data_IF_817194935120
#
_entry.id   IF_817194935120
#
_cell.length_a   1.000
_cell.length_b   1.000
_cell.length_c   1.000
_cell.angle_alpha   90.00
_cell.angle_beta   90.00
_cell.angle_gamma   90.00
#
_symmetry.space_group_name_H-M   'P 1'
#
loop_
_entity.id
_entity.type
_entity.pdbx_description
1 polymer ?
#
# COMPACT_ATOMS: atom_id res chain seq x y z
N UNK A 1 19.92 -11.98 -10.42
CA UNK A 1 19.60 -10.78 -11.32
C UNK A 1 17.83 -10.76 -10.61
N UNK A 2 17.67 -9.74 -9.52
CA UNK A 2 16.21 -9.39 -9.28
C UNK A 2 16.31 -8.60 -8.56
N UNK A 3 16.30 -6.92 -8.95
CA UNK A 3 15.99 -6.11 -8.39
C UNK A 3 14.85 -5.83 -9.41
N UNK A 4 13.41 -5.53 -9.17
CA UNK A 4 12.64 -5.21 -9.76
C UNK A 4 11.50 -3.51 -8.78
N UNK A 5 12.89 -2.92 -8.29
CA UNK A 5 12.01 -1.77 -8.65
C UNK A 5 11.83 -1.06 -9.55
N UNK A 6 11.02 -0.91 -10.14
CA UNK A 6 10.42 -0.72 -11.51
C UNK A 6 10.72 1.01 -11.80
N UNK A 7 9.98 1.81 -10.87
CA UNK A 7 10.75 3.23 -10.60
C UNK A 7 12.19 3.48 -10.43
N UNK A 8 12.81 3.03 -9.41
CA UNK A 8 14.05 3.23 -9.58
C UNK A 8 15.16 2.47 -10.78
N UNK A 9 15.10 1.72 -11.29
CA UNK A 9 15.41 0.98 -12.83
C UNK A 9 15.34 1.88 -14.14
N UNK A 10 14.08 2.12 -14.07
CA UNK A 10 13.83 2.30 -15.28
C UNK A 10 13.27 3.76 -15.63
N UNK A 11 13.73 4.66 -14.16
CA UNK A 11 13.46 6.11 -14.05
C UNK A 11 11.66 6.60 -13.83
N UNK A 12 11.32 5.76 -14.47
CA UNK A 12 9.94 5.71 -15.12
C UNK A 12 8.75 4.64 -14.36
N UNK A 13 7.48 5.07 -13.78
CA UNK A 13 6.79 4.25 -13.37
C UNK A 13 5.74 3.80 -14.49
N UNK A 14 4.99 2.51 -13.99
CA UNK A 14 4.42 1.91 -15.12
C UNK A 14 2.90 3.00 -15.92
N UNK A 15 2.28 2.33 -17.46
CA UNK A 15 1.52 2.77 -17.88
C UNK A 15 0.65 4.35 -16.76
N UNK A 16 0.55 5.52 -17.29
CA UNK A 16 -0.12 6.56 -16.93
C UNK A 16 0.75 7.22 -15.19
N UNK A 17 1.81 6.63 -14.66
CA UNK A 17 2.06 7.06 -13.22
C UNK A 17 2.40 8.49 -13.66
N UNK A 18 1.82 9.38 -12.50
CA UNK A 18 2.16 10.31 -12.89
C UNK A 18 2.64 11.40 -11.70
N UNK A 19 3.33 10.57 -10.42
CA UNK A 19 3.94 11.24 -9.74
C UNK A 19 5.05 12.04 -9.73
N UNK A 20 5.65 13.16 -9.32
CA UNK A 20 6.67 14.43 -9.36
C UNK A 20 7.31 14.09 -8.38
N UNK A 21 8.59 14.31 -8.48
CA UNK A 21 9.47 14.30 -6.90
C UNK A 21 9.33 15.67 -6.50
N UNK A 22 8.78 15.74 -5.30
CA UNK A 22 8.85 17.36 -4.56
C UNK A 22 9.62 17.14 -3.35
N UNK A 23 10.66 18.42 -2.78
CA UNK A 23 11.18 18.17 -1.40
C UNK A 23 10.57 19.54 -0.80
N UNK A 24 9.62 19.85 -1.67
CA UNK A 24 8.36 21.05 -0.58
C UNK A 24 8.08 20.96 0.65
N UNK A 25 8.09 21.25 1.50
CA UNK A 25 7.31 20.84 3.30
C UNK A 25 5.83 21.54 2.70
N UNK A 26 6.00 22.74 1.71
CA UNK A 26 4.64 22.81 1.62
C UNK A 26 3.65 22.24 1.12
N UNK A 27 4.17 21.77 0.27
CA UNK A 27 3.52 20.74 -0.77
C UNK A 27 3.20 19.68 -0.06
N UNK A 28 3.85 18.97 0.98
CA UNK A 28 3.77 17.56 1.93
C UNK A 28 2.40 18.02 2.74
N UNK A 29 2.29 19.76 3.32
CA UNK A 29 1.65 20.03 4.03
C UNK A 29 0.64 20.07 3.87
N UNK A 30 0.46 20.75 2.37
CA UNK A 30 -1.08 20.76 1.63
C UNK A 30 -1.37 19.19 1.18
N UNK A 31 -0.91 18.39 1.37
CA UNK A 31 -1.25 16.66 1.06
C UNK A 31 -1.91 16.42 2.44
N UNK A 32 -1.26 16.49 3.53
CA UNK A 32 -1.92 16.42 4.99
C UNK A 32 -2.96 17.10 5.19
N UNK A 33 -2.83 18.14 4.92
CA UNK A 33 -4.17 18.67 5.28
C UNK A 33 -4.83 18.50 4.55
N UNK A 34 -5.09 18.43 3.22
CA UNK A 34 -6.26 17.97 2.15
C UNK A 34 -6.61 16.37 2.81
N UNK A 35 -5.51 15.85 2.81
CA UNK A 35 -6.14 13.98 3.88
C UNK A 35 -6.65 14.15 4.87
N UNK A 36 -6.50 14.96 5.58
CA UNK A 36 -7.23 15.30 7.22
C UNK A 36 -8.97 15.28 6.95
N UNK A 37 -9.07 16.35 5.62
CA UNK A 37 -10.74 16.38 5.48
C UNK A 37 -11.22 15.77 4.65
N UNK A 38 -10.37 14.23 4.23
CA UNK A 38 -11.08 13.21 3.00
C UNK A 38 -10.44 11.95 3.59
N UNK A 39 -10.34 12.05 4.87
CA UNK A 39 -9.69 10.59 5.57
C UNK A 39 -11.14 10.28 6.67
N UNK A 40 -11.05 9.17 6.99
CA UNK A 40 -12.46 8.52 7.61
C UNK A 40 -12.15 8.73 9.14
N UNK A 41 -11.25 9.25 9.84
CA UNK A 41 -10.77 9.39 11.23
C UNK A 41 -11.54 10.61 11.78
N UNK A 42 -11.85 10.14 13.03
CA UNK A 42 -12.61 11.06 14.36
C UNK A 42 -11.13 11.72 15.14
N UNK A 43 -10.21 11.47 15.23
CA UNK A 43 -8.76 11.48 15.63
C UNK A 43 -7.90 10.36 16.18
N UNK A 44 -6.65 10.70 16.43
CA UNK A 44 -6.15 9.55 16.72
C UNK A 44 -4.50 9.51 16.07
N UNK A 45 -3.76 8.49 16.22
CA UNK A 45 -2.85 7.99 15.77
C UNK A 45 -2.67 6.92 14.77
N UNK A 46 -3.82 6.34 14.17
CA UNK A 46 -3.74 5.96 13.13
C UNK A 46 -3.77 6.40 11.70
N UNK A 47 -2.95 5.58 10.74
CA UNK A 47 -2.84 5.75 9.67
C UNK A 47 -4.24 5.46 8.88
N UNK A 48 -5.03 6.47 8.53
CA UNK A 48 -6.36 6.40 7.49
C UNK A 48 -6.05 5.61 6.69
N UNK A 49 -6.32 4.44 6.20
CA UNK A 49 -6.03 3.45 4.21
C UNK A 49 -7.15 4.37 3.49
N UNK A 50 -7.73 5.20 3.09
CA UNK A 50 -9.02 5.78 3.40
C UNK A 50 -8.64 7.00 2.61
N UNK A 51 -7.78 8.20 3.09
CA UNK A 51 -7.32 9.25 3.36
C UNK A 51 -6.21 8.83 3.00
N UNK A 52 -5.20 7.84 2.75
CA UNK A 52 -3.90 7.92 1.92
C UNK A 52 -4.38 7.55 0.72
N UNK A 53 -5.48 6.47 0.30
CA UNK A 53 -6.01 6.19 -0.89
C UNK A 53 -6.24 7.45 -1.44
N UNK A 54 -7.05 8.02 -0.62
CA UNK A 54 -7.74 9.25 -1.35
C UNK A 54 -6.57 10.65 -1.96
N UNK A 55 -5.63 11.36 -1.23
CA UNK A 55 -4.70 11.54 -1.30
C UNK A 55 -3.62 11.57 -2.33
N UNK A 56 -3.26 9.97 -2.46
CA UNK A 56 -2.46 9.31 -3.53
C UNK A 56 -3.19 9.46 -4.69
N UNK A 57 -4.55 9.37 -4.97
CA UNK A 57 -5.45 9.21 -6.34
C UNK A 57 -5.56 10.69 -6.87
N UNK A 58 -5.75 11.33 -5.84
CA UNK A 58 -6.04 12.93 -5.81
C UNK A 58 -4.83 13.91 -6.45
N UNK A 59 -3.91 13.94 -5.36
CA UNK A 59 -2.60 14.32 -6.37
C UNK A 59 -2.16 13.79 -7.16
N UNK A 60 -1.90 12.40 -7.42
CA UNK A 60 -1.26 11.94 -8.46
C UNK A 60 -2.46 11.78 -10.13
N UNK A 61 -3.55 11.99 -9.66
CA UNK A 61 -4.61 11.66 -11.45
C UNK A 61 -5.76 12.55 -11.01
N UNK A 62 -6.08 13.18 -10.10
CA UNK A 62 -7.00 14.53 -10.10
C UNK A 62 -8.35 14.11 -9.25
N UNK A 63 -9.24 14.92 -9.30
CA UNK A 63 -10.54 14.52 -8.38
C UNK A 63 -11.53 13.51 -9.12
N UNK A 64 -11.15 13.02 -10.15
CA UNK A 64 -11.76 11.94 -10.85
C UNK A 64 -11.33 10.58 -10.36
N UNK A 65 -10.04 10.28 -10.32
CA UNK A 65 -9.19 9.00 -9.68
C UNK A 65 -10.08 8.80 -8.39
N UNK A 66 -10.82 9.90 -7.74
CA UNK A 66 -11.15 9.39 -5.78
C UNK A 66 -12.60 8.20 -6.37
N UNK A 67 -13.49 8.00 -7.17
CA UNK A 67 -14.30 7.50 -7.05
C UNK A 67 -13.88 5.53 -7.52
N UNK A 68 -14.67 4.84 -6.65
CA UNK A 68 -14.38 3.10 -7.39
C UNK A 68 -13.90 2.62 -8.80
N UNK A 69 -14.48 3.13 -8.99
CA UNK A 69 -14.70 2.87 -10.89
C UNK A 69 -13.32 3.42 -11.33
N UNK A 70 -13.01 4.84 -11.16
CA UNK A 70 -11.92 5.67 -11.76
C UNK A 70 -10.28 5.68 -10.80
N UNK A 71 -10.05 4.97 -9.69
CA UNK A 71 -9.13 5.14 -9.07
C UNK A 71 -7.82 4.40 -9.53
N UNK A 72 -6.69 4.55 -9.05
CA UNK A 72 -5.78 4.29 -9.87
C UNK A 72 -5.22 2.79 -8.55
N UNK A 73 -5.39 3.62 -7.25
CA UNK A 73 -5.07 3.00 -6.01
C UNK A 73 -6.36 2.74 -5.33
N UNK A 74 -6.16 1.72 -4.25
CA UNK A 74 -7.10 1.02 -3.85
C UNK A 74 -6.52 0.87 -2.74
N UNK A 75 -7.38 0.56 -1.58
CA UNK A 75 -7.07 0.44 -0.27
C UNK A 75 -8.10 -0.97 0.19
N UNK A 76 -7.17 -2.39 0.45
CA UNK A 76 -7.51 -3.49 0.14
C UNK A 76 -7.03 -4.46 1.74
N UNK A 77 -8.05 -5.11 2.20
CA UNK A 77 -7.81 -5.97 3.49
C UNK A 77 -7.69 -7.11 3.17
N UNK A 78 -6.36 -7.98 4.22
CA UNK A 78 -6.33 -9.64 3.85
C UNK A 78 -6.74 -9.95 5.06
N UNK A 79 -7.47 -11.44 5.20
CA UNK A 79 -6.96 -12.04 6.45
C UNK A 79 -6.04 -12.39 7.10
N UNK A 80 -4.74 -12.86 5.79
CA UNK A 80 -3.68 -13.46 6.27
C UNK A 80 -2.27 -12.41 5.45
N UNK A 81 -1.18 -12.66 6.04
CA UNK A 81 -0.19 -11.83 5.67
C UNK A 81 0.37 -12.53 4.28
N UNK A 82 0.11 -13.68 3.78
CA UNK A 82 0.50 -14.40 2.80
C UNK A 82 -0.62 -13.59 1.44
N UNK A 83 -1.64 -14.03 1.76
CA UNK A 83 -2.50 -13.00 0.99
C UNK A 83 -1.89 -12.06 0.17
N UNK A 84 -1.94 -10.82 1.28
CA UNK A 84 -1.13 -9.42 0.98
C UNK A 84 -0.09 -9.04 0.56
N UNK A 85 0.86 -9.89 0.99
CA UNK A 85 1.76 -9.68 0.36
C UNK A 85 1.87 -10.34 -1.29
N UNK A 86 1.17 -11.69 -1.52
CA UNK A 86 1.29 -12.13 -2.63
C UNK A 86 0.37 -10.77 -3.55
N UNK A 87 -0.93 -10.35 -3.73
CA UNK A 87 -1.75 -9.38 -4.01
C UNK A 87 -0.86 -8.00 -4.29
N UNK A 88 0.11 -7.65 -3.50
CA UNK A 88 1.34 -6.47 -3.36
C UNK A 88 2.76 -6.75 -4.51
N UNK A 89 2.57 -8.25 -4.47
CA UNK A 89 3.80 -8.47 -5.40
C UNK A 89 2.93 -8.80 -6.98
N UNK A 90 1.75 -8.94 -7.29
CA UNK A 90 0.87 -8.72 -8.74
C UNK A 90 0.35 -7.63 -8.96
N UNK A 91 0.34 -6.64 -8.06
CA UNK A 91 0.15 -5.28 -8.51
C UNK A 91 0.92 -4.65 -8.66
N UNK A 92 1.92 -4.61 -8.09
CA UNK A 92 3.54 -4.20 -8.69
C UNK A 92 3.96 -4.72 -9.90
N UNK A 93 3.61 -6.30 -9.91
CA UNK A 93 4.32 -6.65 -11.33
C UNK A 93 3.28 -6.11 -12.55
N UNK A 94 1.99 -6.25 -12.24
CA UNK A 94 1.23 -5.65 -13.33
C UNK A 94 1.12 -4.45 -13.77
N UNK A 95 1.31 -3.11 -12.70
CA UNK A 95 0.92 -1.93 -12.69
C UNK A 95 2.18 -1.42 -13.05
N UNK A 96 3.57 -2.23 -12.36
CA UNK A 96 4.54 -1.31 -12.18
C UNK A 96 4.50 -0.24 -11.66
N UNK A 97 4.34 -0.06 -10.47
CA UNK A 97 3.56 0.88 -9.11
C UNK A 97 4.19 0.66 -7.97
N UNK A 98 4.43 1.48 -6.48
CA UNK A 98 4.82 0.99 -5.40
C UNK A 98 3.80 0.61 -4.85
N UNK A 99 3.34 0.00 -3.66
CA UNK A 99 2.39 -0.49 -3.38
C UNK A 99 2.78 0.00 -1.85
N UNK A 100 1.38 0.50 -1.11
CA UNK A 100 1.47 0.66 0.13
C UNK A 100 1.16 -0.10 1.15
N UNK A 101 1.55 0.13 2.20
CA UNK A 101 1.74 -0.88 3.75
C UNK A 101 1.29 0.17 4.90
N UNK A 102 -0.17 -0.27 5.48
CA UNK A 102 -0.16 -0.31 6.92
C UNK A 102 0.84 -0.90 7.97
N UNK A 103 1.83 -0.22 7.66
CA UNK A 103 2.84 -0.62 9.12
C UNK A 103 2.33 -0.08 10.81
N UNK A 104 3.11 -1.20 11.47
CA UNK A 104 3.39 -0.80 13.08
C UNK A 104 1.82 -1.02 13.74
N UNK A 105 0.95 -1.73 13.20
CA UNK A 105 -0.29 -1.94 12.83
C UNK A 105 -1.48 -1.07 12.30
N UNK A 106 -1.02 -0.27 11.72
CA UNK A 106 -2.36 0.67 11.23
C UNK A 106 -1.37 2.53 11.78
N UNK A 107 -0.35 2.05 12.46
CA UNK A 107 -0.09 3.65 12.75
C UNK A 107 1.12 4.26 12.23
N UNK A 108 1.32 3.64 10.80
CA UNK A 108 2.42 3.82 10.36
C UNK A 108 2.52 3.59 8.90
N UNK A 109 2.92 4.66 7.91
CA UNK A 109 2.61 4.32 6.51
C UNK A 109 4.10 3.89 6.23
N UNK A 110 4.28 2.80 4.91
CA UNK A 110 5.70 2.09 4.73
C UNK A 110 4.93 1.81 3.32
N UNK A 111 6.14 1.49 2.15
CA UNK A 111 5.79 1.64 1.04
C UNK A 111 6.90 0.20 0.26
N UNK A 112 6.26 -0.71 0.00
CA UNK A 112 7.08 -1.53 -1.31
C UNK A 112 7.35 -0.97 -2.30
N UNK A 113 8.51 -0.92 -2.80
CA UNK A 113 9.14 -0.42 -4.24
C UNK A 113 9.47 -1.44 -5.15
N UNK A 114 9.44 -2.72 -4.10
CA UNK A 114 9.87 -3.84 -5.59
C UNK A 114 10.05 -5.20 -4.37
N UNK A 115 10.18 -6.50 -5.37
CA UNK A 115 10.12 -7.61 -4.59
C UNK A 115 11.33 -8.23 -5.40
N UNK A 116 12.36 -9.16 -4.56
CA UNK A 116 13.27 -10.26 -5.09
C UNK A 116 13.05 -11.63 -4.63
N UNK A 117 13.38 -12.65 -5.82
CA UNK A 117 13.78 -13.56 -4.98
C UNK A 117 12.44 -14.76 -5.74
N UNK A 118 11.73 -14.01 -7.13
CA UNK A 118 10.35 -14.59 -7.41
C UNK A 118 10.29 -16.03 -7.46
N UNK A 119 9.96 -17.35 -7.40
CA UNK A 119 9.89 -18.51 -8.31
C UNK A 119 8.11 -18.81 -8.20
N UNK A 120 8.36 -19.27 -9.47
CA UNK A 120 6.70 -19.49 -9.99
C UNK A 120 6.05 -18.49 -10.67
N UNK A 121 5.04 -19.13 -10.86
CA UNK A 121 4.26 -17.64 -12.01
C UNK A 121 2.93 -17.03 -10.67
N UNK A 122 3.02 -15.73 -10.31
CA UNK A 122 2.29 -15.03 -9.95
C UNK A 122 0.97 -14.92 -10.26
N UNK A 123 0.46 -15.37 -11.50
CA UNK A 123 -0.17 -15.24 -12.62
C UNK A 123 -1.30 -16.45 -12.63
N UNK A 124 -0.78 -17.62 -12.06
CA UNK A 124 -0.91 -19.13 -12.27
C UNK A 124 -2.39 -18.84 -11.88
N UNK A 125 -3.37 -19.03 -12.50
CA UNK A 125 -4.90 -20.08 -12.37
C UNK A 125 -5.22 -21.04 -12.34
N UNK A 126 -5.95 -21.29 -11.17
CA UNK A 126 -6.75 -22.61 -11.47
C UNK A 126 -7.46 -23.30 -12.01
N UNK A 127 -8.48 -24.12 -12.11
CA UNK A 127 -9.42 -24.36 -12.89
C UNK A 127 -10.97 -23.47 -12.53
N UNK A 128 -11.22 -23.15 -11.44
CA UNK A 128 -11.89 -22.11 -10.92
C UNK A 128 -11.61 -20.54 -10.96
N UNK A 129 -10.83 -20.32 -11.63
CA UNK A 129 -10.64 -19.30 -12.04
C UNK A 129 -9.55 -18.40 -11.27
N UNK A 130 -9.40 -18.53 -9.85
CA UNK A 130 -8.78 -18.03 -8.76
C UNK A 130 -7.49 -18.00 -9.15
N UNK A 131 -6.62 -17.11 -8.53
CA UNK A 131 -5.24 -17.26 -8.23
C UNK A 131 -4.88 -18.68 -7.60
N UNK A 132 -3.74 -19.47 -8.15
CA UNK A 132 -3.22 -20.47 -7.29
C UNK A 132 -2.37 -20.24 -6.03
N UNK A 133 -1.92 -18.83 -6.24
CA UNK A 133 -0.87 -18.19 -5.19
C UNK A 133 0.21 -19.18 -4.89
N UNK A 134 0.44 -20.27 -6.38
CA UNK A 134 1.90 -21.18 -5.71
C UNK A 134 2.98 -20.25 -6.12
N UNK A 135 3.59 -19.52 -6.17
CA UNK A 135 4.55 -18.71 -5.98
C UNK A 135 5.58 -18.03 -4.73
N UNK A 136 6.82 -18.22 -4.45
CA UNK A 136 7.50 -17.46 -3.56
C UNK A 136 8.27 -16.45 -3.88
N UNK A 137 8.49 -15.38 -3.46
CA UNK A 137 9.39 -14.24 -2.82
C UNK A 137 10.14 -14.73 -1.96
N UNK A 138 11.84 -14.24 -2.26
CA UNK A 138 12.67 -13.92 -1.37
C UNK A 138 12.71 -13.04 -0.20
N UNK A 139 12.04 -11.97 -1.01
CA UNK A 139 11.28 -10.64 0.05
C UNK A 139 11.37 -9.39 -0.99
N UNK A 140 11.69 -8.06 0.11
CA UNK A 140 10.76 -6.73 -0.44
C UNK A 140 11.80 -5.89 -0.42
N UNK A 141 11.85 -4.51 -1.05
CA UNK A 141 12.56 -3.30 -0.94
C UNK A 141 11.53 -2.73 -0.56
N UNK A 142 11.81 -1.96 1.26
CA UNK A 142 11.17 -1.27 1.86
C UNK A 142 11.51 0.55 1.87
N UNK A 143 10.51 1.28 1.94
CA UNK A 143 11.10 2.60 1.75
C UNK A 143 9.37 2.95 3.33
N UNK A 144 10.62 4.09 4.14
CA UNK A 144 9.63 3.95 5.55
C UNK A 144 10.17 6.23 5.40
N UNK A 145 9.16 6.39 5.26
CA UNK A 145 9.60 8.04 4.77
C UNK A 145 10.13 9.01 6.21
N UNK A 146 9.61 8.05 7.45
CA UNK A 146 10.14 8.51 8.43
C UNK A 146 11.85 8.81 8.58
N UNK A 147 12.01 9.82 8.66
CA UNK A 147 13.81 10.18 8.40
C UNK A 147 14.13 9.42 9.79
N UNK A 148 13.68 9.36 10.95
CA UNK A 148 14.37 8.63 11.53
C UNK A 148 14.58 7.28 11.52
N UNK A 149 13.78 6.30 10.83
CA UNK A 149 13.80 5.03 10.26
C UNK A 149 15.09 5.04 9.38
N UNK A 150 15.34 5.67 8.21
CA UNK A 150 16.41 5.99 7.58
C UNK A 150 16.48 4.53 6.15
N UNK A 151 14.98 4.27 5.87
CA UNK A 151 14.88 3.14 5.43
C UNK A 151 14.68 3.74 3.83
N UNK A 152 15.63 3.93 3.17
CA UNK A 152 15.13 3.72 1.54
C UNK A 152 15.49 2.83 1.42
N UNK A 153 14.93 2.21 0.17
CA UNK A 153 14.97 0.80 -0.39
C UNK A 153 16.02 -0.33 0.18
N UNK A 154 15.52 -0.39 1.84
CA UNK A 154 16.30 -1.46 2.42
C UNK A 154 15.56 -2.55 2.03
N UNK A 155 16.28 -3.41 2.04
CA UNK A 155 16.11 -4.98 1.52
C UNK A 155 15.78 -6.13 2.41
N UNK A 156 14.41 -6.13 2.68
CA UNK A 156 14.15 -7.26 3.68
C UNK A 156 13.66 -8.67 3.42
N UNK A 157 13.77 -9.73 3.99
CA UNK A 157 13.25 -10.86 3.52
C UNK A 157 12.01 -10.97 3.61
N UNK A 158 11.26 -12.03 3.29
CA UNK A 158 9.96 -12.31 3.15
C UNK A 158 9.60 -12.99 5.08
N UNK A 159 10.38 -13.87 5.37
CA UNK A 159 10.23 -14.09 6.83
C UNK A 159 10.57 -12.80 7.91
N UNK A 160 11.53 -12.13 7.51
CA UNK A 160 11.32 -10.96 8.27
C UNK A 160 10.64 -10.28 8.39
N UNK A 161 10.02 -9.69 7.18
CA UNK A 161 8.80 -8.90 7.03
C UNK A 161 7.36 -9.63 7.57
N UNK A 162 7.66 -11.10 8.01
CA UNK A 162 6.80 -11.58 8.75
C UNK A 162 6.87 -11.88 9.83
N UNK A 163 8.06 -12.00 10.64
CA UNK A 163 8.11 -12.53 12.22
C UNK A 163 9.40 -11.88 12.67
N UNK A 164 9.45 -10.54 12.33
CA UNK A 164 10.83 -9.68 12.64
C UNK A 164 10.44 -9.33 14.16
N UNK A 165 11.39 -9.14 14.88
CA UNK A 165 11.14 -9.01 16.40
C UNK A 165 10.74 -7.59 16.42
N UNK A 166 11.51 -6.59 15.33
CA UNK A 166 11.45 -5.47 15.32
C UNK A 166 9.88 -5.03 14.73
N UNK A 167 9.05 -4.81 15.89
CA UNK A 167 7.46 -4.13 15.15
C UNK A 167 7.40 -3.21 14.03
N UNK A 168 8.86 -2.61 13.92
CA UNK A 168 8.82 -1.63 13.14
C UNK A 168 8.97 -1.69 11.96
N UNK A 169 9.35 -3.55 11.38
CA UNK A 169 9.92 -3.50 9.97
C UNK A 169 9.06 -4.88 10.16
N UNK A 170 8.39 -5.17 10.98
CA UNK A 170 6.99 -6.37 10.88
C UNK A 170 5.41 -5.59 10.28
N UNK A 171 5.49 -5.98 9.25
CA UNK A 171 4.17 -6.30 8.88
C UNK A 171 3.06 -7.09 9.37
N UNK A 172 1.81 -6.49 10.23
CA UNK A 172 1.30 -6.50 11.73
C UNK A 172 -0.59 -6.44 10.75
N UNK A 173 -1.40 -6.81 11.24
CA UNK A 173 -3.03 -6.93 10.72
C UNK A 173 -2.74 -5.11 11.62
N UNK A 174 -3.84 -4.96 11.08
CA UNK A 174 -3.95 -3.44 11.16
C UNK A 174 -4.89 -3.62 12.48
N UNK A 175 -4.90 -2.66 13.28
CA UNK A 175 -5.42 -2.32 15.10
C UNK A 175 -5.94 -0.85 15.39
N UNK A 176 -5.85 -0.49 14.62
CA UNK A 176 -6.61 1.24 15.32
C UNK A 176 -7.93 1.07 14.71
N UNK A 177 -9.10 1.63 15.54
CA UNK A 177 -10.37 1.83 15.63
C UNK A 177 -10.95 3.46 15.45
N UNK A 178 -10.19 4.07 15.16
CA UNK A 178 -10.30 5.48 15.26
C UNK A 178 -10.75 5.94 13.89
N UNK A 179 -10.99 5.22 12.96
CA UNK A 179 -11.97 5.67 12.09
C UNK A 179 -13.32 5.11 11.69
N UNK A 180 -14.21 5.57 12.36
CA UNK A 180 -15.75 5.46 12.14
C UNK A 180 -16.61 5.96 11.33
N UNK A 181 -16.05 6.79 10.80
CA UNK A 181 -16.52 7.23 9.44
C UNK A 181 -16.77 6.50 7.68
N UNK A 182 -17.75 6.48 6.87
CA UNK A 182 -17.77 5.51 6.02
C UNK A 182 -16.93 6.76 4.83
N UNK A 183 -16.30 6.20 4.02
CA UNK A 183 -15.40 6.70 3.31
C UNK A 183 -16.65 7.21 1.38
N UNK A 184 -16.61 8.86 1.93
CA UNK A 184 -17.45 9.80 0.55
C UNK A 184 -17.44 9.13 -1.04
N UNK A 185 -16.13 8.40 -1.00
CA UNK A 185 -15.72 7.98 -2.60
C UNK A 185 -16.05 6.41 -3.11
N UNK A 186 -16.20 6.04 -1.68
CA UNK A 186 -16.57 4.70 -2.12
C UNK A 186 -18.06 4.29 -1.52
N UNK A 187 -19.26 3.59 -2.57
CA UNK A 187 -20.78 3.46 -2.20
C UNK A 187 -20.10 2.51 -1.23
N UNK A 188 -20.97 2.43 0.16
CA UNK A 188 -21.15 1.69 1.29
C UNK A 188 -21.85 2.42 2.10
N UNK A 189 -22.01 1.22 2.90
CA UNK A 189 -22.43 2.31 4.60
C UNK A 189 -21.63 0.69 5.24
N UNK A 190 -20.17 0.80 5.79
CA UNK A 190 -19.49 0.23 6.15
C UNK A 190 -18.68 0.86 6.97
N UNK A 191 -19.03 1.14 8.10
CA UNK A 191 -17.13 2.45 8.85
C UNK A 191 -16.41 1.13 8.52
N UNK A 192 -15.17 2.71 8.03
CA UNK A 192 -14.25 2.11 8.22
C UNK A 192 -13.49 0.82 8.59
N UNK A 193 -13.56 1.21 9.94
CA UNK A 193 -13.09 0.15 11.08
C UNK A 193 -13.60 -1.27 10.93
N UNK A 194 -14.43 -1.58 10.40
CA UNK A 194 -15.20 -3.01 10.05
C UNK A 194 -14.13 -3.66 8.73
N UNK A 195 -13.43 -2.71 8.21
CA UNK A 195 -12.93 -2.93 6.89
C UNK A 195 -11.78 -3.42 7.00
N UNK A 196 -11.09 -3.21 8.05
CA UNK A 196 -9.22 -3.00 8.22
C UNK A 196 -8.86 -3.73 10.27
N UNK A 197 -9.93 -3.59 10.81
CA UNK A 197 -9.21 -4.18 11.91
C UNK A 197 -9.03 -5.93 11.67
N UNK A 198 -8.24 -5.80 12.01
CA UNK A 198 -7.59 -7.69 12.37
C UNK A 198 -7.27 -7.86 10.94
N UNK A 199 -6.87 -7.06 9.91
CA UNK A 199 -6.41 -7.74 8.41
C UNK A 199 -5.06 -6.83 8.21
N UNK A 200 -4.67 -7.72 7.46
CA UNK A 200 -3.65 -7.15 6.82
C UNK A 200 -3.70 -6.03 5.64
N UNK A 201 -3.54 -4.54 5.74
CA UNK A 201 -3.90 -3.48 4.71
C UNK A 201 -2.89 -3.27 3.61
N UNK A 202 -2.78 -3.17 2.22
CA UNK A 202 -1.59 -2.11 1.63
C UNK A 202 -3.11 -1.05 1.04
N UNK A 203 -1.97 -0.39 0.25
CA UNK A 203 -3.03 0.53 -0.75
C UNK A 203 -2.45 0.41 -1.76
N UNK A 204 -3.00 -0.70 -2.72
CA UNK A 204 -2.52 -0.90 -3.98
C UNK A 204 -2.72 -0.26 -5.18
N UNK A 205 -1.85 -0.05 -6.32
CA UNK A 205 -2.24 -0.03 -7.99
C UNK A 205 -3.44 -1.05 -8.78
N UNK A 206 -4.22 -0.69 -9.00
CA UNK A 206 -5.53 -1.58 -9.59
C UNK A 206 -5.46 -0.98 -11.22
N UNK A 207 -4.55 0.50 -11.62
CA UNK A 207 -4.49 0.44 -12.73
C UNK A 207 -3.23 1.03 -13.49
#
# INVERSE_FOLDING_TARGET
MDMLNFVALKGTGGAGFRWRTTLASATRDSILAWERTHDTLQGGNGSDPHGWRNALNYYGWGSTALWAGQRVYDDVSFSSYDYAVKAAVRAMIRYRKPVGVLAWAGQHAQMLTGYYGLVGDPFARGADGKYTNRFTVGGFYLVDPLKSQAMVNARISYSYFRAAANLKLRFRPYAQTDSPYDDPYTPGYRRSIDEWYGRFVIIAPVR
#
